data_IF_004171810673
#
_entry.id   IF_004171810673
#
_cell.length_a   1.000
_cell.length_b   1.000
_cell.length_c   1.000
_cell.angle_alpha   90.00
_cell.angle_beta   90.00
_cell.angle_gamma   90.00
#
_symmetry.space_group_name_H-M   'P 1'
#
loop_
_entity.id
_entity.type
_entity.pdbx_description
1 polymer ?
#
# COMPACT_ATOMS: atom_id res chain seq x y z
N UNK A 1 64.59 5.26 51.44
CA UNK A 1 63.30 5.16 50.20
C UNK A 1 63.09 4.07 49.91
N UNK A 2 61.41 3.70 50.29
CA UNK A 2 60.64 3.13 49.52
C UNK A 2 59.26 2.85 49.33
N UNK A 3 59.24 3.31 47.95
CA UNK A 3 57.54 4.25 47.54
C UNK A 3 56.74 3.04 47.31
N UNK A 4 55.71 3.51 48.02
CA UNK A 4 54.59 2.13 47.82
C UNK A 4 53.95 2.28 46.24
N UNK A 5 53.85 1.11 45.86
CA UNK A 5 52.61 1.22 44.94
C UNK A 5 51.49 1.18 45.20
N UNK A 6 50.54 2.61 44.84
CA UNK A 6 49.11 2.18 45.23
C UNK A 6 48.26 1.85 43.82
N UNK A 7 47.94 0.61 44.27
CA UNK A 7 47.14 0.37 43.56
C UNK A 7 45.85 1.08 42.93
N UNK A 8 45.68 1.74 41.56
CA UNK A 8 44.33 2.97 41.84
C UNK A 8 43.16 1.55 41.55
N UNK A 9 42.57 1.00 42.39
CA UNK A 9 41.43 0.40 41.85
C UNK A 9 40.64 1.20 41.06
N UNK A 10 40.35 0.92 39.76
CA UNK A 10 39.66 1.35 38.38
C UNK A 10 38.29 0.85 38.86
N UNK A 11 37.43 1.65 38.99
CA UNK A 11 35.57 2.39 39.65
C UNK A 11 35.16 1.72 37.99
N UNK A 12 34.80 -0.12 38.26
CA UNK A 12 34.08 0.07 37.25
C UNK A 12 32.31 0.58 36.76
N UNK A 13 32.52 1.59 36.45
CA UNK A 13 31.17 2.06 36.01
C UNK A 13 30.28 0.96 35.11
N UNK A 14 29.59 1.22 36.14
CA UNK A 14 27.84 0.33 36.27
C UNK A 14 27.32 1.68 35.17
N UNK A 15 27.59 1.74 34.02
CA UNK A 15 25.78 2.02 33.30
C UNK A 15 24.43 1.80 33.81
N UNK A 16 24.07 2.57 34.53
CA UNK A 16 22.96 2.97 35.01
C UNK A 16 21.91 2.57 33.96
N UNK A 17 21.44 1.37 33.15
CA UNK A 17 20.37 0.73 32.88
C UNK A 17 18.79 1.63 33.06
N UNK A 18 19.16 2.62 31.96
CA UNK A 18 18.07 3.32 32.29
C UNK A 18 16.84 2.43 31.33
N UNK A 19 15.51 2.42 32.14
CA UNK A 19 14.68 1.12 31.62
C UNK A 19 14.27 1.66 30.55
N UNK A 20 14.31 1.34 28.97
CA UNK A 20 13.96 1.26 28.05
C UNK A 20 12.84 0.40 27.94
N UNK A 21 11.04 1.42 27.39
CA UNK A 21 9.76 -0.06 27.16
C UNK A 21 10.23 0.54 25.54
N UNK A 22 9.95 -0.97 25.46
CA UNK A 22 10.01 -1.26 24.24
C UNK A 22 8.51 -1.43 23.61
N UNK A 23 8.11 -1.39 22.61
CA UNK A 23 6.84 -1.72 22.23
C UNK A 23 6.59 -2.32 20.77
N UNK A 24 5.63 -2.36 20.43
CA UNK A 24 5.59 -2.89 18.81
C UNK A 24 4.25 -2.49 18.05
N UNK A 25 4.76 -1.92 17.34
CA UNK A 25 4.08 -1.54 16.13
C UNK A 25 3.57 -2.27 14.68
N UNK A 26 2.17 -2.03 14.36
CA UNK A 26 2.01 -2.76 13.27
C UNK A 26 1.76 -1.94 12.18
N UNK A 27 2.21 -1.98 10.93
CA UNK A 27 1.94 -1.27 9.54
C UNK A 27 2.11 -1.86 8.74
N UNK A 28 0.26 -2.12 9.19
CA UNK A 28 -0.84 -2.77 8.11
C UNK A 28 -1.18 -1.80 6.91
N UNK A 29 -1.04 -2.95 5.76
CA UNK A 29 -1.28 -2.00 4.45
C UNK A 29 -1.77 -2.95 3.92
N UNK A 30 -2.95 -2.21 3.01
CA UNK A 30 -3.50 -2.55 1.74
C UNK A 30 -2.69 -2.42 0.23
N UNK A 31 -2.42 -3.23 -0.68
CA UNK A 31 -1.69 -3.25 -1.84
C UNK A 31 -2.80 -2.50 -2.54
N UNK A 32 -2.15 -1.84 -3.68
CA UNK A 32 -3.01 -1.61 -4.70
C UNK A 32 -3.75 -2.42 -5.58
N UNK A 33 -4.99 -2.27 -5.46
CA UNK A 33 -5.74 -3.51 -6.35
C UNK A 33 -5.68 -3.02 -8.27
N UNK A 34 -5.48 -2.17 -8.70
CA UNK A 34 -5.89 -1.42 -9.84
C UNK A 34 -4.41 -0.21 -10.14
N UNK A 35 -4.12 -0.57 -11.39
CA UNK A 35 -3.11 -0.11 -12.12
C UNK A 35 -3.07 1.48 -11.59
N UNK A 36 -2.15 2.76 -11.27
CA UNK A 36 -2.41 4.12 -10.73
C UNK A 36 -2.69 4.41 -12.57
N UNK A 37 -3.21 5.86 -12.70
CA UNK A 37 -3.65 6.32 -13.80
C UNK A 37 -2.18 7.10 -14.07
N UNK A 38 -1.39 6.94 -15.42
CA UNK A 38 -0.54 6.87 -16.51
C UNK A 38 -0.14 9.00 -15.97
N UNK A 39 0.91 9.25 -15.73
CA UNK A 39 1.52 10.83 -16.03
C UNK A 39 1.18 11.06 -17.12
N UNK A 40 1.09 12.78 -17.69
CA UNK A 40 0.83 12.84 -18.98
C UNK A 40 2.06 12.69 -20.16
N UNK A 41 3.24 12.66 -19.16
CA UNK A 41 4.42 12.33 -20.01
C UNK A 41 4.36 10.85 -20.34
N UNK A 42 4.11 10.07 -19.27
CA UNK A 42 4.26 8.70 -19.63
C UNK A 42 2.78 8.16 -20.84
N UNK A 43 1.80 9.05 -20.90
CA UNK A 43 0.96 8.71 -21.66
C UNK A 43 1.06 8.86 -23.12
N UNK A 44 1.54 10.44 -23.20
CA UNK A 44 2.65 10.91 -24.50
C UNK A 44 3.84 9.77 -25.02
N UNK A 45 3.90 9.45 -24.00
CA UNK A 45 5.23 8.04 -24.20
C UNK A 45 5.07 7.16 -24.78
N UNK A 46 3.77 6.37 -24.49
CA UNK A 46 3.19 5.05 -24.57
C UNK A 46 2.41 5.38 -25.75
N UNK A 47 1.68 6.58 -26.10
CA UNK A 47 1.11 7.09 -27.56
C UNK A 47 2.11 6.68 -28.64
N UNK A 48 3.72 7.45 -28.47
CA UNK A 48 4.81 7.33 -29.47
C UNK A 48 4.63 6.39 -29.41
N UNK A 49 5.21 5.20 -28.72
CA UNK A 49 5.73 3.79 -28.86
C UNK A 49 4.97 2.60 -29.63
N UNK A 50 3.51 3.34 -28.97
CA UNK A 50 2.39 2.21 -30.31
C UNK A 50 2.77 2.73 -31.28
N UNK A 51 2.38 4.18 -31.45
CA UNK A 51 2.23 4.59 -32.87
C UNK A 51 3.63 4.07 -34.11
N UNK A 52 4.76 4.22 -33.41
CA UNK A 52 5.96 3.21 -33.75
C UNK A 52 6.23 1.45 -33.81
N UNK A 53 5.87 1.32 -32.45
CA UNK A 53 5.52 -0.14 -32.94
C UNK A 53 4.19 -0.53 -34.01
N UNK A 54 3.24 0.36 -34.00
CA UNK A 54 2.49 -0.19 -35.57
C UNK A 54 2.88 0.10 -37.16
N UNK A 55 3.60 1.36 -37.14
CA UNK A 55 4.43 1.55 -37.97
C UNK A 55 5.72 0.36 -38.56
N UNK A 56 6.61 0.13 -37.27
CA UNK A 56 7.34 -1.78 -37.73
C UNK A 56 6.62 -2.71 -37.97
N UNK A 57 5.18 -2.61 -37.48
CA UNK A 57 4.72 -3.88 -37.37
C UNK A 57 4.71 -4.64 -38.74
N UNK A 58 4.55 -5.63 -38.80
CA UNK A 58 3.81 -6.52 -39.99
C UNK A 58 2.14 -6.39 -39.70
N UNK A 59 1.91 -5.56 -41.38
CA UNK A 59 0.69 -5.74 -41.24
C UNK A 59 -0.45 -6.67 -40.74
N UNK A 60 -1.65 -6.78 -40.22
CA UNK A 60 -2.36 -7.97 -39.76
C UNK A 60 -2.79 -9.28 -40.59
N UNK A 61 -2.31 -9.95 -40.54
CA UNK A 61 -2.81 -11.26 -41.49
C UNK A 61 -4.50 -11.52 -41.43
N UNK A 62 -5.26 -11.19 -41.69
CA UNK A 62 -6.69 -11.11 -41.33
C UNK A 62 -7.25 -12.26 -42.22
N UNK A 63 -6.42 -13.33 -43.33
CA UNK A 63 -7.22 -14.22 -43.84
C UNK A 63 -6.55 -15.63 -43.40
N UNK A 64 -5.66 -15.35 -42.06
CA UNK A 64 -5.01 -16.74 -41.24
C UNK A 64 -6.31 -16.79 -40.32
N UNK A 65 -6.73 -15.26 -39.57
CA UNK A 65 -8.07 -16.19 -38.85
C UNK A 65 -9.41 -15.89 -38.83
N UNK A 66 -9.78 -15.14 -40.42
CA UNK A 66 -11.18 -14.87 -40.81
C UNK A 66 -10.96 -15.99 -42.22
N UNK A 67 -11.88 -16.85 -41.84
CA UNK A 67 -12.62 -17.76 -43.46
C UNK A 67 -12.91 -17.19 -44.21
N UNK A 68 -12.15 -17.11 -45.54
CA UNK A 68 -12.97 -16.45 -46.95
C UNK A 68 -14.48 -16.90 -47.19
N UNK A 69 -15.12 -15.59 -47.30
CA UNK A 69 -16.32 -15.74 -47.39
C UNK A 69 -17.30 -15.72 -46.26
N UNK A 70 -16.71 -15.64 -45.27
CA UNK A 70 -17.68 -15.79 -43.44
C UNK A 70 -17.92 -14.60 -43.43
N UNK A 71 -19.03 -14.36 -42.50
CA UNK A 71 -19.78 -13.04 -41.91
C UNK A 71 -18.61 -12.33 -41.36
N UNK A 72 -17.49 -12.95 -40.56
CA UNK A 72 -16.41 -12.23 -39.87
C UNK A 72 -15.48 -11.88 -40.80
N UNK A 73 -14.98 -12.20 -41.92
CA UNK A 73 -14.30 -11.69 -42.92
C UNK A 73 -14.88 -10.47 -43.47
N UNK A 74 -16.05 -10.97 -43.98
CA UNK A 74 -17.08 -9.21 -44.48
C UNK A 74 -17.05 -7.96 -43.45
N UNK A 75 -17.58 -8.66 -42.46
CA UNK A 75 -17.37 -7.41 -40.94
C UNK A 75 -16.39 -6.48 -41.28
N UNK A 76 -15.02 -7.66 -40.90
CA UNK A 76 -13.80 -6.58 -40.80
C UNK A 76 -13.45 -6.30 -42.20
N UNK A 77 -13.56 -6.47 -43.00
CA UNK A 77 -13.28 -6.00 -44.41
C UNK A 77 -14.38 -4.55 -44.22
N UNK A 78 -15.43 -4.64 -43.89
CA UNK A 78 -16.41 -3.20 -44.35
C UNK A 78 -15.72 -2.61 -42.91
N UNK A 79 -15.57 -2.74 -41.90
CA UNK A 79 -14.77 -1.97 -41.09
C UNK A 79 -13.84 -1.65 -41.47
N UNK A 80 -12.79 -1.97 -42.40
CA UNK A 80 -11.78 -1.58 -42.63
C UNK A 80 -11.85 -0.73 -44.05
N UNK A 81 -12.22 -0.70 -44.56
CA UNK A 81 -13.00 -0.61 -45.86
C UNK A 81 -13.20 1.12 -46.00
N UNK A 82 -13.38 1.58 -44.67
CA UNK A 82 -13.06 3.19 -44.88
C UNK A 82 -11.66 3.90 -44.78
N UNK A 83 -12.34 5.30 -45.05
CA UNK A 83 -10.50 5.62 -45.92
C UNK A 83 -9.50 5.46 -44.40
N UNK A 84 -8.20 5.73 -44.82
CA UNK A 84 -7.33 5.28 -44.39
C UNK A 84 -6.99 5.99 -42.80
N UNK A 85 -7.64 6.77 -42.54
CA UNK A 85 -7.55 7.64 -41.34
C UNK A 85 -8.72 6.81 -40.21
N UNK A 86 -8.36 5.57 -39.92
CA UNK A 86 -8.62 4.99 -38.78
C UNK A 86 -10.02 4.67 -37.79
N UNK A 87 -11.33 4.91 -38.32
CA UNK A 87 -12.29 5.73 -37.93
C UNK A 87 -13.46 3.84 -38.41
N UNK A 88 -13.22 2.98 -39.14
CA UNK A 88 -14.63 2.31 -39.02
C UNK A 88 -13.87 0.84 -37.95
N UNK A 89 -12.52 0.61 -37.86
CA UNK A 89 -12.57 -0.17 -36.81
C UNK A 89 -12.53 0.49 -35.25
N UNK A 90 -12.51 1.32 -35.41
CA UNK A 90 -13.00 2.59 -33.89
C UNK A 90 -14.15 1.93 -33.84
N UNK A 91 -15.37 2.14 -34.82
CA UNK A 91 -16.99 2.29 -34.57
C UNK A 91 -17.71 0.85 -34.02
N UNK A 92 -16.85 -0.49 -34.64
CA UNK A 92 -17.30 -1.69 -34.63
C UNK A 92 -16.86 -2.00 -33.24
N UNK A 93 -15.34 -1.64 -32.99
CA UNK A 93 -14.88 -2.33 -31.21
C UNK A 93 -15.63 -0.89 -30.54
N UNK A 94 -16.17 0.21 -30.56
CA UNK A 94 -17.10 0.73 -29.62
C UNK A 94 -18.15 0.22 -29.40
N UNK A 95 -18.79 -0.68 -30.19
CA UNK A 95 -19.75 -0.85 -30.20
C UNK A 95 -19.90 -2.04 -29.55
N UNK A 96 -19.08 -3.09 -29.44
CA UNK A 96 -18.78 -4.70 -29.03
C UNK A 96 -18.02 -4.07 -27.71
N UNK A 97 -17.30 -3.43 -27.31
CA UNK A 97 -17.12 -2.85 -25.77
C UNK A 97 -18.14 -1.81 -25.14
N UNK A 98 -19.16 -1.41 -26.10
CA UNK A 98 -19.97 -0.72 -25.02
C UNK A 98 -21.21 -1.78 -24.46
N UNK A 99 -20.93 -3.18 -25.01
CA UNK A 99 -21.55 -4.36 -24.18
C UNK A 99 -20.80 -4.89 -23.27
N UNK A 100 -19.42 -4.60 -22.92
CA UNK A 100 -18.63 -4.56 -21.86
C UNK A 100 -18.72 -3.65 -20.77
N UNK A 101 -19.74 -3.94 -19.71
CA UNK A 101 -19.89 -3.00 -18.34
C UNK A 101 -18.31 -3.07 -17.98
N UNK A 102 -17.57 -1.96 -17.71
CA UNK A 102 -16.41 -1.94 -16.70
C UNK A 102 -16.77 -1.10 -15.72
N UNK A 103 -16.30 -1.68 -14.87
CA UNK A 103 -16.60 -1.29 -13.49
C UNK A 103 -15.63 0.75 -13.30
N UNK A 104 -16.43 1.19 -12.73
CA UNK A 104 -15.36 2.42 -12.67
C UNK A 104 -14.53 2.55 -11.82
N UNK A 105 -13.33 3.42 -12.24
CA UNK A 105 -12.14 3.53 -11.44
C UNK A 105 -12.35 3.74 -9.86
N UNK A 106 -12.90 4.40 -10.18
CA UNK A 106 -13.94 5.46 -8.76
C UNK A 106 -15.06 4.51 -7.89
N UNK A 107 -14.64 4.40 -7.02
CA UNK A 107 -15.93 3.68 -6.34
C UNK A 107 -16.62 4.35 -5.18
N UNK A 108 -18.02 4.22 -4.51
CA UNK A 108 -19.15 4.72 -3.95
C UNK A 108 -18.42 5.56 -2.67
N UNK A 109 -17.24 4.68 -2.11
CA UNK A 109 -16.32 5.22 -1.35
C UNK A 109 -15.64 6.31 -1.55
N UNK A 110 -14.64 6.57 -2.63
CA UNK A 110 -13.95 7.62 -3.06
C UNK A 110 -14.87 9.22 -3.30
N UNK A 111 -16.35 8.48 -3.81
CA UNK A 111 -17.40 9.73 -3.67
C UNK A 111 -17.75 10.25 -2.44
N UNK A 112 -17.74 9.66 -1.52
CA UNK A 112 -18.42 9.69 -0.43
C UNK A 112 -16.91 9.90 0.71
N UNK A 113 -15.95 9.72 0.50
CA UNK A 113 -14.02 9.69 1.15
C UNK A 113 -14.59 9.07 2.42
N UNK A 114 -15.35 7.80 2.33
CA UNK A 114 -15.09 7.50 3.28
C UNK A 114 -13.77 6.59 3.93
N UNK A 115 -13.55 7.05 4.85
CA UNK A 115 -12.04 6.40 5.18
C UNK A 115 -12.00 5.25 6.23
N UNK A 116 -13.44 4.75 6.26
CA UNK A 116 -13.25 2.92 6.84
C UNK A 116 -13.47 2.18 6.17
N UNK A 117 -13.45 2.60 5.07
CA UNK A 117 -13.88 1.26 3.97
C UNK A 117 -12.73 1.39 2.97
N UNK A 118 -12.36 0.10 2.92
CA UNK A 118 -11.02 -1.05 1.66
C UNK A 118 -10.79 -0.24 0.94
N UNK A 119 -12.32 -0.14 0.05
CA UNK A 119 -12.83 -0.01 -1.31
C UNK A 119 -12.21 1.20 -1.74
N UNK A 120 -11.88 2.24 -1.10
CA UNK A 120 -11.47 3.78 -1.22
C UNK A 120 -10.08 3.75 -2.33
N UNK A 121 -9.67 4.45 -2.68
CA UNK A 121 -8.28 4.93 -3.40
C UNK A 121 -7.91 3.32 -4.01
N UNK A 122 -8.55 2.76 -5.02
CA UNK A 122 -7.84 1.24 -5.45
C UNK A 122 -6.60 1.31 -6.16
N UNK A 123 -6.19 2.07 -6.36
CA UNK A 123 -4.71 2.34 -7.21
C UNK A 123 -3.85 2.87 -6.39
N UNK A 124 -4.22 3.31 -4.86
CA UNK A 124 -2.78 3.73 -4.07
C UNK A 124 -2.82 2.29 -2.49
N UNK A 125 -1.93 2.30 -1.94
CA UNK A 125 -1.74 1.63 -0.67
C UNK A 125 -2.67 2.73 0.20
N UNK A 126 -3.01 1.73 0.76
CA UNK A 126 -4.06 2.62 2.11
C UNK A 126 -3.07 1.51 3.51
N UNK A 127 -3.01 2.61 4.55
CA UNK A 127 -2.55 2.07 5.83
C UNK A 127 -2.98 2.27 6.65
N UNK A 128 -3.47 1.23 7.83
CA UNK A 128 -4.38 1.27 8.64
C UNK A 128 -3.99 1.83 9.88
N UNK A 129 -4.89 3.27 10.52
CA UNK A 129 -4.87 4.03 11.72
C UNK A 129 -5.70 4.07 12.05
N UNK A 130 -5.51 4.33 13.74
CA UNK A 130 -6.33 4.27 14.75
C UNK A 130 -6.18 5.56 16.05
N UNK A 131 -7.08 5.83 15.95
CA UNK A 131 -7.57 7.26 16.66
C UNK A 131 -7.34 6.62 17.97
N UNK A 132 -6.35 6.55 18.93
CA UNK A 132 -6.30 6.40 20.29
C UNK A 132 -6.29 7.86 20.91
N UNK A 133 -6.47 8.01 22.49
CA UNK A 133 -5.79 8.94 23.15
C UNK A 133 -4.89 9.85 22.87
N UNK A 134 -4.01 9.40 22.47
CA UNK A 134 -2.99 10.46 22.60
C UNK A 134 -3.10 10.97 20.61
N UNK A 135 -3.88 11.07 19.96
CA UNK A 135 -4.16 11.06 18.61
C UNK A 135 -4.25 9.66 17.61
N UNK A 136 -4.18 10.30 16.41
CA UNK A 136 -4.24 9.05 15.17
C UNK A 136 -2.71 8.76 15.12
N UNK A 137 -2.76 7.29 15.77
CA UNK A 137 -1.23 6.51 15.47
C UNK A 137 -1.42 4.74 14.63
N UNK A 138 -0.56 4.72 14.22
CA UNK A 138 -0.66 2.84 13.11
C UNK A 138 -0.90 2.37 14.83
N UNK A 139 -1.29 1.28 14.39
CA UNK A 139 -2.32 0.23 16.05
C UNK A 139 -0.44 -0.15 16.61
N UNK A 140 -0.70 -0.24 17.62
CA UNK A 140 0.63 0.03 18.76
C UNK A 140 0.44 -0.83 19.96
N UNK A 141 0.68 -1.32 20.37
CA UNK A 141 1.08 -2.00 22.29
C UNK A 141 2.41 -2.20 22.82
N UNK A 142 2.20 -2.76 23.60
CA UNK A 142 3.03 -3.08 24.89
C UNK A 142 3.54 -4.95 24.43
N UNK A 143 4.79 -4.98 24.43
CA UNK A 143 5.60 -6.13 24.83
C UNK A 143 5.31 -6.82 26.33
N UNK A 144 4.58 -7.54 25.96
CA UNK A 144 4.68 -8.53 27.38
C UNK A 144 5.32 -9.86 27.35
N UNK A 145 6.22 -9.61 28.86
CA UNK A 145 7.18 -11.05 29.25
C UNK A 145 8.20 -11.58 28.18
N UNK A 146 7.72 -12.61 27.44
CA UNK A 146 9.03 -12.74 26.23
C UNK A 146 8.28 -13.44 25.16
N UNK A 147 7.55 -12.64 24.61
CA UNK A 147 6.91 -12.80 23.72
C UNK A 147 7.72 -11.72 22.50
N UNK A 148 7.79 -13.01 20.93
CA UNK A 148 8.84 -12.01 20.14
C UNK A 148 7.73 -10.68 19.58
N UNK A 149 8.40 -9.52 19.06
CA UNK A 149 8.36 -9.06 18.76
C UNK A 149 6.81 -9.37 17.33
N UNK A 150 6.99 -9.99 16.33
CA UNK A 150 6.52 -10.50 15.50
C UNK A 150 4.84 -11.06 15.93
N UNK A 151 5.17 -12.07 17.16
CA UNK A 151 3.88 -12.84 17.82
C UNK A 151 3.15 -11.64 18.26
N UNK A 152 3.74 -10.50 19.33
CA UNK A 152 3.23 -9.46 20.12
C UNK A 152 2.58 -8.46 18.79
N UNK A 153 3.12 -8.11 17.93
CA UNK A 153 2.47 -7.32 16.83
C UNK A 153 1.00 -8.29 16.75
N UNK A 154 0.48 -9.29 16.37
CA UNK A 154 -0.21 -10.64 15.72
C UNK A 154 -1.43 -10.20 16.92
N UNK A 155 -0.96 -10.66 17.75
CA UNK A 155 -1.92 -10.66 19.32
C UNK A 155 -2.50 -8.85 19.04
N UNK A 156 -1.46 -8.14 19.39
CA UNK A 156 -2.12 -6.78 19.31
C UNK A 156 -2.92 -6.13 18.24
N UNK A 157 -2.74 -6.89 17.29
CA UNK A 157 -3.31 -6.22 16.05
C UNK A 157 -4.74 -7.36 15.78
N UNK A 158 -5.10 -7.97 16.59
CA UNK A 158 -6.64 -8.95 16.92
C UNK A 158 -7.01 -8.48 18.13
N UNK A 159 -6.31 -8.18 19.16
CA UNK A 159 -6.58 -7.08 20.51
C UNK A 159 -7.67 -5.93 20.15
N UNK A 160 -6.88 -4.93 18.99
CA UNK A 160 -7.29 -3.66 18.76
C UNK A 160 -8.33 -3.89 17.43
N UNK A 161 -8.39 -4.68 16.76
CA UNK A 161 -9.04 -4.55 15.64
C UNK A 161 -10.21 -5.72 15.16
N UNK A 162 -9.88 -7.16 16.28
CA UNK A 162 -10.59 -8.07 15.95
C UNK A 162 -10.38 -9.50 15.06
N UNK A 163 -11.09 -10.15 15.55
CA UNK A 163 -10.16 -11.45 14.87
C UNK A 163 -11.19 -11.23 13.03
N UNK A 164 -11.85 -10.70 12.66
CA UNK A 164 -12.55 -10.01 11.39
C UNK A 164 -11.75 -9.70 9.84
N UNK A 165 -10.50 -9.79 10.11
CA UNK A 165 -9.54 -9.46 9.64
C UNK A 165 -8.35 -10.61 9.23
N UNK A 166 -7.96 -10.95 7.85
CA UNK A 166 -6.79 -11.86 7.62
C UNK A 166 -6.04 -10.94 7.10
N UNK A 167 -4.96 -11.31 8.01
CA UNK A 167 -3.40 -10.44 8.24
C UNK A 167 -1.92 -11.62 7.53
N UNK A 168 -1.59 -11.46 6.85
CA UNK A 168 -0.11 -12.11 6.68
C UNK A 168 1.38 -10.67 6.92
N UNK A 169 1.75 -10.99 7.99
CA UNK A 169 3.27 -10.58 8.11
C UNK A 169 4.00 -10.75 7.33
N UNK A 170 5.03 -9.99 6.72
CA UNK A 170 6.09 -10.04 5.64
C UNK A 170 7.55 -11.36 6.44
N UNK A 171 7.42 -11.11 7.49
CA UNK A 171 8.37 -11.59 8.34
C UNK A 171 8.74 -11.12 10.04
N UNK A 172 9.93 -11.58 10.50
CA UNK A 172 9.93 -11.12 11.81
C UNK A 172 10.34 -10.15 12.42
N UNK A 173 11.22 -9.42 10.80
CA UNK A 173 12.23 -8.30 11.09
C UNK A 173 11.16 -7.41 10.64
N UNK A 174 11.74 -5.65 11.69
CA UNK A 174 10.88 -4.68 11.93
C UNK A 174 11.74 -4.36 11.01
N UNK A 175 10.30 -3.25 10.25
CA UNK A 175 10.95 -2.44 8.78
C UNK A 175 11.76 -1.15 9.52
N UNK A 176 11.08 -0.66 10.98
CA UNK A 176 11.94 0.39 11.00
C UNK A 176 11.53 0.74 12.54
N UNK A 177 11.54 2.24 13.08
CA UNK A 177 11.41 2.07 14.82
C UNK A 177 10.92 3.59 14.70
N UNK A 178 10.58 4.10 16.07
CA UNK A 178 10.03 5.37 16.05
C UNK A 178 10.46 5.35 17.86
N UNK A 179 11.13 6.49 17.94
CA UNK A 179 11.77 6.84 19.41
C UNK A 179 10.47 8.20 19.70
N UNK A 180 9.94 7.82 21.07
CA UNK A 180 9.31 8.44 21.72
C UNK A 180 9.84 9.04 23.05
N UNK A 181 10.63 10.31 23.14
CA UNK A 181 11.21 10.48 24.24
C UNK A 181 12.84 9.58 24.24
N UNK A 182 13.27 9.66 25.57
CA UNK A 182 14.72 9.24 25.86
C UNK A 182 14.47 7.79 26.04
N UNK A 183 13.19 7.03 26.32
CA UNK A 183 13.16 6.00 26.74
C UNK A 183 12.36 4.82 26.04
N UNK A 184 11.72 5.40 25.23
CA UNK A 184 10.61 4.67 24.01
C UNK A 184 10.84 4.53 23.10
N UNK A 185 10.60 3.05 23.01
CA UNK A 185 10.74 2.70 20.99
C UNK A 185 9.91 2.05 20.63
N UNK A 186 9.08 2.16 19.81
CA UNK A 186 8.21 1.35 19.07
C UNK A 186 8.60 0.71 17.41
N UNK A 187 8.98 -0.34 17.96
CA UNK A 187 9.28 -1.15 16.10
C UNK A 187 8.25 -1.58 15.60
N UNK A 188 8.23 -1.05 14.13
CA UNK A 188 7.00 -1.50 13.35
C UNK A 188 7.43 -2.56 12.55
N UNK A 189 6.32 -3.48 12.57
CA UNK A 189 6.60 -4.99 12.21
C UNK A 189 5.34 -4.81 10.54
N UNK A 190 6.03 -5.28 9.28
CA UNK A 190 5.02 -5.01 8.16
C UNK A 190 4.60 -5.88 8.48
N UNK A 191 2.84 -5.87 7.53
CA UNK A 191 2.05 -7.03 7.75
C UNK A 191 0.79 -6.43 6.61
N UNK A 192 0.17 -7.42 5.71
CA UNK A 192 -0.62 -7.05 4.43
C UNK A 192 -1.92 -7.42 4.69
N UNK A 193 -2.81 -6.81 4.66
CA UNK A 193 -4.25 -7.06 4.91
C UNK A 193 -4.54 -7.87 3.58
N UNK A 194 -5.13 -9.22 3.55
CA UNK A 194 -5.66 -10.20 2.75
C UNK A 194 -6.95 -9.76 2.46
N UNK A 195 -8.19 -9.56 3.20
CA UNK A 195 -9.37 -9.52 3.29
C UNK A 195 -10.18 -9.72 4.75
N UNK A 196 -11.22 -9.31 4.55
CA UNK A 196 -12.30 -8.76 5.86
C UNK A 196 -12.37 -7.59 6.24
N UNK A 197 -13.36 -7.32 7.09
CA UNK A 197 -13.67 -5.55 7.81
C UNK A 197 -13.07 -6.01 9.78
N UNK A 198 -12.84 -4.30 9.57
CA UNK A 198 -12.88 -3.91 11.39
C UNK A 198 -14.10 -4.08 11.61
N UNK A 199 -14.25 -4.48 12.84
CA UNK A 199 -15.49 -4.34 13.54
C UNK A 199 -15.47 -2.95 14.02
N UNK A 200 -16.09 -1.74 13.79
CA UNK A 200 -15.84 -0.42 14.72
C UNK A 200 -16.16 -0.86 15.95
N UNK A 201 -14.99 -0.87 17.00
CA UNK A 201 -15.32 -1.30 18.46
C UNK A 201 -15.34 0.22 19.29
N UNK A 202 -15.97 0.28 19.93
CA UNK A 202 -16.44 1.63 21.11
C UNK A 202 -15.44 2.63 21.05
N UNK A 203 -14.09 1.69 21.43
CA UNK A 203 -13.02 2.79 22.39
C UNK A 203 -12.13 3.92 20.91
N UNK A 204 -12.00 2.91 19.55
CA UNK A 204 -10.99 3.45 18.64
C UNK A 204 -11.29 3.67 17.01
N UNK A 205 -11.36 4.57 16.64
CA UNK A 205 -11.83 5.27 15.71
C UNK A 205 -11.14 4.36 14.08
N UNK A 206 -11.30 4.10 13.64
CA UNK A 206 -10.58 3.02 11.92
C UNK A 206 -10.62 3.55 11.36
N UNK A 207 -9.21 4.33 10.47
CA UNK A 207 -9.16 4.65 9.68
C UNK A 207 -8.02 4.19 8.01
N UNK A 208 -8.71 3.97 6.91
CA UNK A 208 -7.50 3.45 6.24
C UNK A 208 -7.01 4.47 5.07
N UNK A 209 -6.21 5.15 5.53
CA UNK A 209 -5.35 6.17 4.85
C UNK A 209 -4.11 5.80 3.86
N UNK A 210 -4.18 6.93 2.77
CA UNK A 210 -3.17 7.03 1.85
C UNK A 210 -1.94 7.79 2.45
N UNK A 211 -0.65 7.15 2.30
CA UNK A 211 0.54 7.95 2.61
C UNK A 211 0.51 9.63 2.83
N UNK A 212 0.07 10.23 2.33
CA UNK A 212 0.07 11.74 2.29
C UNK A 212 -1.34 12.17 3.11
N UNK A 213 -2.34 10.99 3.53
CA UNK A 213 -3.34 11.49 4.61
C UNK A 213 -2.75 11.06 5.84
N UNK A 214 -2.23 10.28 5.83
CA UNK A 214 -1.56 9.68 7.03
C UNK A 214 -0.86 9.87 7.94
N UNK A 215 0.35 10.58 6.87
CA UNK A 215 1.65 11.65 7.10
C UNK A 215 0.62 12.80 8.07
N UNK A 216 -0.05 13.67 7.42
CA UNK A 216 -0.37 14.63 7.97
C UNK A 216 -1.73 14.36 9.08
N UNK A 217 -2.57 13.32 9.18
CA UNK A 217 -2.99 12.47 10.44
C UNK A 217 -1.62 12.49 11.79
N UNK A 218 -0.57 11.81 11.56
CA UNK A 218 0.34 11.38 12.27
C UNK A 218 0.98 13.13 12.84
N UNK A 219 1.47 12.74 14.39
CA UNK A 219 2.25 14.22 14.68
C UNK A 219 3.34 14.12 14.04
N UNK A 220 3.49 15.56 14.14
CA UNK A 220 4.92 15.89 13.28
C UNK A 220 6.26 14.80 13.14
N UNK A 221 6.35 14.61 14.50
CA UNK A 221 7.70 13.87 14.68
C UNK A 221 7.24 12.84 14.52
N UNK A 222 6.37 11.55 14.82
CA UNK A 222 6.10 10.81 14.37
C UNK A 222 6.16 10.50 13.00
N UNK A 223 5.31 11.73 11.79
CA UNK A 223 5.29 11.00 10.67
C UNK A 223 6.57 11.04 9.87
N UNK A 224 7.74 12.41 10.37
CA UNK A 224 9.00 11.92 9.68
C UNK A 224 9.82 10.70 10.19
N UNK A 225 9.33 10.14 11.16
CA UNK A 225 10.59 8.64 11.08
C UNK A 225 9.50 7.57 10.53
N UNK A 226 7.85 7.82 10.59
CA UNK A 226 7.35 7.52 9.81
C UNK A 226 7.03 7.41 7.66
N UNK A 227 7.86 8.65 7.76
CA UNK A 227 7.73 9.07 6.23
C UNK A 227 8.75 8.08 5.58
N UNK A 228 9.63 6.89 5.91
CA UNK A 228 10.81 6.30 5.08
C UNK A 228 9.74 4.85 5.14
N UNK A 229 9.10 4.32 5.90
CA UNK A 229 8.59 3.21 6.33
C UNK A 229 7.22 3.06 5.21
N UNK A 230 6.76 3.72 4.90
CA UNK A 230 5.54 4.08 4.14
C UNK A 230 5.84 4.27 2.71
N UNK A 231 5.48 2.91 1.80
CA UNK A 231 5.35 3.21 0.17
C UNK A 231 5.04 4.62 -0.07
N UNK A 232 5.98 5.06 -1.02
CA UNK A 232 5.19 6.21 -1.81
C UNK A 232 3.82 6.09 -2.80
N UNK A 233 3.71 4.55 -2.90
CA UNK A 233 2.56 4.63 -3.87
C UNK A 233 1.48 3.51 -3.15
#
# INVERSE_FOLDING_TARGET
>A
MMRGCSRLIQQIRTHATVAHSIRVGILLKRDPVITPNPDEFSSSYLNYRHSLENAHSRPFPYEFYFKRGSLQEQRWLDATKGQPNDDGIKLVKEHELASIPVAPRRTIADEANDTASLDRALDRTLYLVLKGEHGWRLPEGNLNGDELLHQAASRELHTQCGNGMETWFVGSIPVGHVTRGPNETVFYMKAHILGGTIASTSDNTVAWLTKEEALKALSQDDAIQVADMLSTR
#
